data_IF_293264369847
#
_entry.id   IF_293264369847
#
_cell.length_a   1.000
_cell.length_b   1.000
_cell.length_c   1.000
_cell.angle_alpha   90.00
_cell.angle_beta   90.00
_cell.angle_gamma   90.00
#
_symmetry.space_group_name_H-M   'P 1'
#
loop_
_entity.id
_entity.type
_entity.pdbx_description
1 polymer ?
#
# COMPACT_ATOMS: atom_id res chain seq x y z
N UNK A 1 -5.34 20.64 8.53
CA UNK A 1 -5.28 19.74 7.91
C UNK A 1 -6.64 19.28 6.66
N UNK A 2 -6.47 18.68 5.63
CA UNK A 2 -7.29 17.89 4.56
C UNK A 2 -7.22 16.91 4.47
N UNK A 3 -8.10 16.17 4.15
CA UNK A 3 -8.22 14.39 3.88
C UNK A 3 -8.94 14.41 2.43
N UNK A 4 -8.17 13.76 1.92
CA UNK A 4 -8.30 13.64 0.77
C UNK A 4 -8.42 12.12 0.33
N UNK A 5 -9.86 12.10 -0.43
CA UNK A 5 -9.34 10.29 -0.80
C UNK A 5 -9.73 10.11 -2.25
N UNK A 6 -7.93 9.67 -2.29
CA UNK A 6 -7.75 9.27 -3.27
C UNK A 6 -8.02 8.38 -4.11
N UNK A 7 -8.28 8.90 -5.46
CA UNK A 7 -8.65 7.55 -6.51
C UNK A 7 -7.74 6.65 -7.28
N UNK A 8 -8.02 5.85 -7.70
CA UNK A 8 -7.49 4.40 -8.18
C UNK A 8 -6.44 5.28 -8.98
N UNK A 9 -5.59 4.53 -9.62
CA UNK A 9 -4.87 5.43 -10.70
C UNK A 9 -3.95 6.67 -10.83
N UNK A 10 -3.87 7.09 -9.43
CA UNK A 10 -3.40 8.80 -9.29
C UNK A 10 -2.21 8.36 -8.49
N UNK A 11 -1.05 8.69 -8.91
CA UNK A 11 0.67 8.77 -8.25
C UNK A 11 0.55 9.85 -7.08
N UNK A 12 0.56 9.37 -6.05
CA UNK A 12 1.03 10.54 -4.88
C UNK A 12 1.74 12.14 -5.39
N UNK A 13 3.29 11.23 -5.56
CA UNK A 13 4.06 12.47 -5.72
C UNK A 13 5.03 12.14 -6.81
N UNK A 14 5.49 12.75 -7.80
CA UNK A 14 6.37 13.03 -8.72
C UNK A 14 7.17 11.95 -8.68
N UNK A 15 7.71 11.02 -9.83
CA UNK A 15 8.75 10.27 -9.58
C UNK A 15 9.36 9.81 -11.28
N UNK A 16 10.24 8.82 -11.05
CA UNK A 16 10.39 8.27 -12.21
C UNK A 16 9.49 7.79 -13.02
N UNK A 17 9.31 8.18 -14.50
CA UNK A 17 8.36 7.76 -15.12
C UNK A 17 6.85 8.73 -14.90
N UNK A 18 6.86 8.99 -13.91
CA UNK A 18 5.54 10.16 -13.69
C UNK A 18 5.76 11.40 -12.99
N UNK A 19 6.22 12.59 -14.03
CA UNK A 19 6.78 13.49 -13.31
C UNK A 19 5.61 14.81 -12.88
N UNK A 20 4.28 14.67 -13.89
CA UNK A 20 3.53 15.57 -13.55
C UNK A 20 2.24 15.08 -13.12
N UNK A 21 1.18 15.62 -13.36
CA UNK A 21 -0.57 14.69 -13.00
C UNK A 21 -0.45 13.87 -11.92
N UNK A 22 0.47 14.12 -10.84
CA UNK A 22 0.50 13.96 -9.64
C UNK A 22 -0.21 14.13 -8.78
N UNK A 23 -1.50 13.44 -7.25
CA UNK A 23 -1.96 14.35 -6.58
C UNK A 23 -1.16 15.41 -5.85
N UNK A 24 0.03 15.53 -5.68
CA UNK A 24 0.81 16.73 -5.15
C UNK A 24 0.49 18.03 -6.39
N UNK A 25 0.91 17.42 -7.46
CA UNK A 25 0.78 18.67 -8.52
C UNK A 25 -0.75 19.15 -8.46
N UNK A 26 -1.79 18.77 -7.60
CA UNK A 26 -3.22 19.13 -7.84
C UNK A 26 -3.31 19.86 -6.83
N UNK A 27 -2.78 19.25 -5.36
CA UNK A 27 -2.87 20.06 -4.38
C UNK A 27 -1.75 21.13 -4.52
N UNK A 28 -0.64 21.22 -4.74
CA UNK A 28 -0.12 22.94 -5.32
C UNK A 28 -0.79 23.94 -6.36
N UNK A 29 -1.73 23.37 -7.01
CA UNK A 29 -2.78 24.10 -8.05
C UNK A 29 -3.55 24.60 -6.72
N UNK A 30 -4.20 23.59 -6.06
CA UNK A 30 -5.25 24.19 -4.84
C UNK A 30 -4.96 25.13 -3.61
N UNK A 31 -4.26 24.75 -3.21
CA UNK A 31 -3.53 25.23 -2.04
C UNK A 31 -2.12 26.18 -2.65
N UNK A 32 -2.12 27.48 -2.13
CA UNK A 32 -1.17 28.24 -2.23
C UNK A 32 -0.10 28.27 -1.51
N UNK A 33 0.03 27.64 -0.35
CA UNK A 33 0.86 27.66 0.36
C UNK A 33 0.96 25.80 1.24
N UNK A 34 1.69 24.74 0.90
CA UNK A 34 1.67 24.02 1.45
C UNK A 34 3.29 23.77 2.20
N UNK A 35 2.93 23.21 3.58
CA UNK A 35 4.24 23.53 4.28
C UNK A 35 5.03 22.06 4.00
N UNK A 36 6.35 22.32 3.47
CA UNK A 36 7.43 20.93 3.83
C UNK A 36 8.32 20.46 4.88
N UNK A 37 8.87 19.34 4.66
CA UNK A 37 9.80 18.69 5.65
C UNK A 37 11.26 19.34 5.57
N UNK A 38 12.06 19.97 6.13
CA UNK A 38 13.57 20.10 5.87
C UNK A 38 14.22 19.47 5.51
N UNK A 39 13.90 17.98 5.32
CA UNK A 39 14.63 16.64 4.83
C UNK A 39 13.75 16.26 3.90
N UNK A 40 12.99 16.79 2.89
CA UNK A 40 12.14 16.56 1.58
C UNK A 40 12.98 16.89 0.75
N UNK A 41 14.27 16.18 -0.09
CA UNK A 41 14.93 16.47 -1.05
C UNK A 41 14.19 16.27 -2.30
N UNK A 42 12.66 15.67 -2.41
CA UNK A 42 11.79 16.06 -3.48
C UNK A 42 10.19 16.59 -3.63
N UNK A 43 10.22 17.42 -2.64
CA UNK A 43 8.92 18.57 -2.80
C UNK A 43 7.78 17.63 -2.37
N UNK A 44 7.43 17.31 -1.07
CA UNK A 44 6.27 16.45 -1.20
C UNK A 44 5.66 17.65 -0.23
N UNK A 45 5.56 18.80 -0.57
CA UNK A 45 4.83 19.33 0.65
C UNK A 45 2.76 19.09 1.38
N UNK A 46 2.50 18.73 2.34
CA UNK A 46 2.04 18.32 2.86
C UNK A 46 1.63 17.48 3.16
N UNK A 47 2.71 16.01 2.73
CA UNK A 47 2.49 14.83 2.86
C UNK A 47 3.42 14.41 4.11
N UNK A 48 2.70 13.44 4.74
CA UNK A 48 3.39 12.83 5.97
C UNK A 48 3.54 11.43 5.22
N UNK A 49 2.08 10.71 4.17
CA UNK A 49 2.55 9.47 4.53
C UNK A 49 2.13 9.49 2.61
N UNK A 50 2.15 8.13 1.62
CA UNK A 50 1.31 7.60 0.28
C UNK A 50 0.78 6.42 0.69
N UNK A 51 -0.60 6.54 -0.49
CA UNK A 51 -1.09 5.07 -0.95
C UNK A 51 0.20 4.79 -2.05
N UNK A 52 -0.23 3.69 -2.75
CA UNK A 52 0.03 3.00 -4.49
C UNK A 52 -0.73 3.97 -5.34
N UNK A 53 0.36 3.77 -6.65
CA UNK A 53 -0.99 4.43 -7.56
C UNK A 53 -2.17 3.63 -7.27
N UNK A 54 -2.48 2.76 -7.78
CA UNK A 54 -3.60 1.86 -7.66
C UNK A 54 -4.86 1.52 -6.27
N UNK A 55 -3.91 1.92 -5.11
CA UNK A 55 -4.41 1.93 -3.95
C UNK A 55 -5.85 3.11 -4.14
N UNK A 56 -6.67 3.06 -3.51
CA UNK A 56 -7.86 3.87 -3.30
C UNK A 56 -7.75 4.22 -1.32
N UNK A 57 -8.10 5.55 -1.35
CA UNK A 57 -8.54 5.65 0.22
C UNK A 57 -7.93 6.71 0.29
N UNK A 58 -7.80 7.33 2.03
CA UNK A 58 -7.20 8.83 2.52
C UNK A 58 -6.71 8.84 2.90
N UNK A 59 -5.96 10.01 2.68
CA UNK A 59 -4.63 10.68 2.53
C UNK A 59 -5.56 11.85 3.65
N UNK A 60 -4.35 11.67 4.42
CA UNK A 60 -4.32 13.04 5.24
C UNK A 60 -3.11 14.27 5.14
N UNK A 61 -3.26 15.54 4.82
CA UNK A 61 -2.64 16.30 4.16
C UNK A 61 -2.26 17.70 5.11
N UNK A 62 -1.63 17.76 5.29
CA UNK A 62 -1.21 19.35 6.03
C UNK A 62 -0.98 20.40 5.42
N UNK A 63 -1.79 21.29 6.15
CA UNK A 63 -2.15 22.41 5.99
C UNK A 63 -1.18 23.73 6.37
N UNK A 64 -0.30 23.13 7.35
CA UNK A 64 0.55 24.31 8.31
C UNK A 64 1.66 23.21 8.52
N UNK A 65 2.74 24.00 9.09
CA UNK A 65 4.15 23.78 9.50
C UNK A 65 3.82 22.88 10.67
N UNK A 66 3.33 22.99 11.91
CA UNK A 66 3.06 22.90 12.95
C UNK A 66 1.73 21.22 12.72
N UNK A 67 1.23 21.64 11.67
CA UNK A 67 0.30 20.18 11.53
C UNK A 67 0.97 19.16 10.96
N UNK A 68 2.31 19.49 10.35
CA UNK A 68 2.84 18.51 9.55
C UNK A 68 3.90 17.86 10.18
N UNK A 69 4.55 18.33 10.98
CA UNK A 69 5.31 17.96 12.26
C UNK A 69 4.99 17.27 12.99
N UNK A 70 3.58 17.42 13.66
CA UNK A 70 3.02 16.39 14.52
C UNK A 70 2.01 15.59 13.87
N UNK A 71 1.85 15.51 12.49
CA UNK A 71 1.42 14.24 11.52
C UNK A 71 2.63 13.49 11.10
N UNK A 72 3.51 14.05 11.25
CA UNK A 72 4.96 13.14 10.81
C UNK A 72 5.67 12.48 12.05
N UNK A 73 5.18 13.06 13.28
CA UNK A 73 5.72 12.27 14.25
C UNK A 73 4.63 11.53 14.73
N UNK A 74 3.23 11.19 14.54
CA UNK A 74 2.70 10.56 14.47
C UNK A 74 2.81 9.02 13.82
N UNK A 75 3.54 9.13 12.10
CA UNK A 75 3.85 8.31 11.28
C UNK A 75 5.12 7.74 11.60
N UNK A 76 6.07 8.64 12.47
CA UNK A 76 7.04 8.55 12.50
C UNK A 76 7.15 7.02 14.15
N UNK A 77 6.51 7.36 15.29
CA UNK A 77 6.01 6.72 16.60
C UNK A 77 5.39 5.68 15.92
N UNK A 78 4.45 5.35 14.99
CA UNK A 78 3.63 4.65 14.96
C UNK A 78 2.59 4.19 15.76
N UNK A 79 2.00 5.55 15.50
CA UNK A 79 0.37 6.06 16.63
C UNK A 79 -0.08 5.69 15.74
N UNK A 80 -0.23 5.93 14.41
CA UNK A 80 -1.56 6.16 13.17
C UNK A 80 -2.09 4.77 13.43
N UNK A 81 -3.12 4.27 13.61
CA UNK A 81 -4.25 2.91 12.72
C UNK A 81 -4.53 3.35 11.63
N UNK A 82 -3.71 2.09 10.84
CA UNK A 82 -3.99 2.21 9.19
C UNK A 82 -4.85 0.95 8.83
N UNK A 83 -5.95 0.75 8.47
CA UNK A 83 -6.99 -0.45 8.46
C UNK A 83 -7.01 0.09 6.72
N UNK A 84 -6.62 -1.10 6.18
CA UNK A 84 -7.13 -1.63 4.45
C UNK A 84 -7.84 -2.99 4.54
N UNK A 85 -8.68 -2.67 3.73
CA UNK A 85 -9.24 -3.76 2.87
C UNK A 85 -8.49 -4.12 1.57
N UNK A 86 -8.70 -5.45 1.46
CA UNK A 86 -8.02 -6.24 0.43
C UNK A 86 -8.90 -7.29 0.02
N UNK A 87 -9.14 -7.17 -1.42
CA UNK A 87 -9.65 -8.47 -2.07
C UNK A 87 -8.13 -9.33 -2.73
N UNK A 88 -8.33 -10.63 -2.11
CA UNK A 88 -7.15 -11.73 -2.50
C UNK A 88 -8.16 -12.98 -3.48
N UNK A 89 -6.95 -13.40 -4.20
CA UNK A 89 -7.15 -15.10 -4.26
C UNK A 89 -6.84 -15.98 -3.34
N UNK A 90 -7.62 -17.12 -3.50
CA UNK A 90 -7.56 -18.08 -2.63
C UNK A 90 -8.54 -18.03 -1.39
N UNK A 91 -8.43 -19.02 -0.46
CA UNK A 91 -9.50 -18.76 0.90
C UNK A 91 -8.41 -19.59 1.96
N UNK A 92 -8.51 -18.45 3.29
CA UNK A 92 -7.97 -18.51 4.21
C UNK A 92 -8.43 -19.41 4.81
N UNK A 93 -7.42 -20.98 5.81
CA UNK A 93 -7.35 -21.55 6.70
C UNK A 93 -8.19 -20.67 8.09
N UNK A 94 -7.51 -19.58 8.54
CA UNK A 94 -7.44 -19.14 9.69
C UNK A 94 -8.19 -18.08 9.03
N UNK A 95 -9.10 -17.43 10.36
CA UNK A 95 -9.94 -16.35 10.52
C UNK A 95 -8.85 -14.64 10.38
N UNK A 96 -7.95 -14.76 11.19
CA UNK A 96 -6.65 -14.11 11.51
C UNK A 96 -5.55 -14.28 11.10
N UNK A 97 -4.69 -13.64 11.05
CA UNK A 97 -3.17 -14.10 11.25
C UNK A 97 -2.19 -12.75 11.05
N UNK A 98 -0.85 -13.15 11.18
CA UNK A 98 0.56 -12.17 10.84
C UNK A 98 0.78 -12.59 10.45
N UNK A 99 1.48 -11.53 9.27
CA UNK A 99 2.75 -11.28 8.05
C UNK A 99 3.75 -10.77 8.97
N UNK A 100 4.71 -11.45 9.25
CA UNK A 100 5.80 -10.78 9.51
C UNK A 100 6.96 -11.47 8.46
N UNK A 101 7.88 -10.52 7.43
CA UNK A 101 9.08 -10.20 6.87
C UNK A 101 9.92 -9.43 6.71
N UNK A 102 10.85 -9.51 5.89
CA UNK A 102 11.80 -8.20 5.35
C UNK A 102 11.44 -8.08 4.28
N UNK A 103 10.96 -6.86 3.64
CA UNK A 103 10.82 -6.38 2.57
C UNK A 103 11.33 -5.81 1.72
N UNK A 104 12.02 -6.16 0.81
CA UNK A 104 13.11 -5.60 -0.02
C UNK A 104 12.91 -5.57 -1.72
N UNK A 105 13.47 -4.72 -2.37
CA UNK A 105 13.59 -5.22 -4.61
C UNK A 105 14.02 -6.46 -4.54
N UNK A 106 13.30 -7.17 -5.52
CA UNK A 106 13.59 -8.15 -6.02
C UNK A 106 14.15 -7.84 -7.11
N UNK A 107 15.39 -8.89 -7.31
CA UNK A 107 16.83 -9.02 -7.62
C UNK A 107 16.45 -9.44 -9.27
N UNK A 108 15.16 -9.98 -9.55
CA UNK A 108 15.05 -10.59 -11.20
C UNK A 108 14.40 -9.33 -11.91
N UNK A 109 13.47 -8.67 -11.18
CA UNK A 109 12.76 -7.44 -11.46
C UNK A 109 12.65 -6.45 -10.67
N UNK A 110 13.11 -5.80 -10.59
CA UNK A 110 13.44 -4.04 -9.84
C UNK A 110 12.39 -3.34 -9.33
N UNK A 111 11.20 -3.53 -10.32
CA UNK A 111 10.18 -3.26 -10.01
C UNK A 111 8.77 -3.40 -8.85
N UNK A 112 9.69 -4.43 -8.65
CA UNK A 112 8.92 -5.52 -7.74
C UNK A 112 9.43 -5.34 -6.19
N UNK A 113 8.37 -5.57 -5.51
CA UNK A 113 8.84 -5.97 -3.53
C UNK A 113 8.24 -7.23 -3.22
N UNK A 114 9.53 -7.85 -2.38
CA UNK A 114 9.46 -9.18 -2.11
C UNK A 114 9.88 -9.28 -0.73
N UNK A 115 8.76 -10.10 -0.44
CA UNK A 115 9.11 -10.68 0.99
C UNK A 115 10.03 -11.72 1.50
N UNK A 116 11.01 -11.49 2.18
CA UNK A 116 12.19 -12.30 2.76
C UNK A 116 11.94 -12.90 4.10
N UNK A 117 12.42 -14.03 4.32
CA UNK A 117 11.97 -14.47 5.94
C UNK A 117 13.23 -13.91 6.65
N UNK A 118 14.49 -13.98 6.12
CA UNK A 118 15.47 -13.02 6.49
C UNK A 118 15.96 -11.58 6.36
N UNK A 119 16.53 -11.43 7.28
CA UNK A 119 17.18 -9.65 7.39
C UNK A 119 17.85 -9.01 6.26
N UNK A 120 18.81 -9.72 5.82
CA UNK A 120 19.63 -9.30 4.73
C UNK A 120 19.56 -8.82 3.31
N UNK A 121 18.23 -8.92 3.11
CA UNK A 121 17.39 -8.74 1.82
C UNK A 121 16.24 -7.85 1.83
N UNK A 122 15.43 -6.67 3.09
CA UNK A 122 14.90 -6.06 3.03
C UNK A 122 14.96 -5.15 4.23
N UNK A 123 13.54 -4.53 4.38
CA UNK A 123 13.18 -3.76 5.70
C UNK A 123 11.99 -4.52 6.50
N UNK A 124 12.16 -5.04 7.84
CA UNK A 124 11.37 -5.02 8.10
C UNK A 124 9.97 -5.03 8.31
N UNK A 125 9.49 -5.72 8.57
CA UNK A 125 7.43 -5.31 7.79
C UNK A 125 6.47 -6.40 8.49
N UNK A 126 5.35 -5.54 9.26
CA UNK A 126 4.41 -6.43 9.91
C UNK A 126 2.88 -6.19 9.49
N UNK A 127 2.31 -7.33 8.92
CA UNK A 127 0.74 -7.14 8.16
C UNK A 127 0.32 -7.82 9.34
N UNK A 128 -0.93 -7.22 10.01
CA UNK A 128 -2.06 -8.22 10.32
C UNK A 128 -2.94 -8.09 9.47
N UNK A 129 -3.97 -9.44 9.92
CA UNK A 129 -5.11 -9.48 8.57
C UNK A 129 -6.02 -10.49 9.56
N UNK A 130 -7.24 -9.77 8.98
CA UNK A 130 -8.47 -10.64 9.28
C UNK A 130 -9.40 -10.76 8.66
N UNK A 131 -10.19 -12.36 8.23
CA UNK A 131 -11.26 -12.39 6.88
C UNK A 131 -12.65 -11.35 7.29
N UNK A 132 -12.73 -10.88 6.20
CA UNK A 132 -14.17 -10.32 6.83
C UNK A 132 -14.84 -11.02 5.86
N UNK A 133 -15.29 -11.95 4.71
CA UNK A 133 -16.00 -12.60 3.78
C UNK A 133 -15.07 -13.47 2.75
N UNK A 134 -15.43 -14.54 2.71
CA UNK A 134 -15.03 -15.61 1.85
C UNK A 134 -16.37 -16.03 0.84
N UNK A 135 -16.07 -15.80 -0.15
CA UNK A 135 -16.54 -15.91 -1.85
C UNK A 135 -15.82 -17.21 -2.26
N UNK A 136 -15.78 -18.40 -1.40
CA UNK A 136 -15.29 -19.46 -2.08
C UNK A 136 -14.12 -19.38 -2.99
N UNK A 137 -13.21 -18.42 -3.90
CA UNK A 137 -12.27 -18.50 -4.40
C UNK A 137 -11.50 -17.23 -4.59
N UNK A 138 -11.83 -16.48 -4.05
CA UNK A 138 -11.58 -14.92 -2.96
C UNK A 138 -12.11 -15.17 -1.85
N UNK A 139 -11.46 -13.80 -1.14
CA UNK A 139 -11.61 -13.58 0.33
C UNK A 139 -11.17 -12.15 0.34
N UNK A 140 -12.21 -11.80 0.92
CA UNK A 140 -11.86 -9.60 1.82
C UNK A 140 -11.58 -10.04 2.70
N UNK A 141 -10.28 -9.36 2.91
CA UNK A 141 -9.82 -9.37 4.35
C UNK A 141 -9.77 -7.81 4.90
N UNK A 142 -9.18 -7.50 6.16
CA UNK A 142 -9.24 -6.32 6.60
C UNK A 142 -7.59 -6.41 7.16
N UNK A 143 -6.64 -5.79 6.85
CA UNK A 143 -5.33 -5.45 6.86
C UNK A 143 -4.99 -4.43 7.73
N UNK A 144 -4.42 -4.56 9.41
CA UNK A 144 -3.64 -3.42 9.76
C UNK A 144 -2.10 -3.58 9.49
N UNK A 145 -1.93 -2.72 9.47
CA UNK A 145 -0.11 -2.40 9.36
C UNK A 145 0.30 -1.63 11.08
N UNK A 146 1.51 -2.18 10.95
CA UNK A 146 2.82 -1.84 12.16
C UNK A 146 3.73 -0.76 11.02
N UNK A 147 4.01 -1.09 10.20
CA UNK A 147 5.00 -0.48 9.39
C UNK A 147 3.77 0.15 8.28
N UNK A 148 4.81 0.72 6.74
CA UNK A 148 4.87 0.98 5.77
C UNK A 148 5.71 1.22 4.91
N UNK A 149 5.88 0.10 4.32
CA UNK A 149 6.89 -0.27 3.17
C UNK A 149 6.28 -0.49 1.96
N UNK A 150 6.81 0.03 0.91
CA UNK A 150 6.51 -0.27 -0.51
C UNK A 150 5.92 -1.23 -0.96
N UNK A 151 4.32 -1.13 -1.30
CA UNK A 151 4.16 -2.57 -1.83
C UNK A 151 3.97 -3.56 -0.56
N UNK A 152 3.75 -3.23 0.96
CA UNK A 152 3.67 -4.12 1.72
C UNK A 152 2.92 -5.44 1.69
N UNK A 153 1.72 -5.22 1.96
CA UNK A 153 0.39 -5.57 1.47
C UNK A 153 0.38 -6.45 0.25
N UNK A 154 0.68 -5.96 -1.10
CA UNK A 154 0.57 -7.17 -2.13
C UNK A 154 1.88 -7.46 -1.78
N UNK A 155 3.25 -7.47 -1.23
CA UNK A 155 4.40 -8.19 -1.35
C UNK A 155 4.18 -9.66 -0.13
N UNK A 156 3.51 -9.21 0.52
CA UNK A 156 3.18 -10.14 1.79
C UNK A 156 2.65 -10.95 1.70
N UNK A 157 0.76 -10.89 0.88
CA UNK A 157 -0.39 -11.72 0.68
C UNK A 157 0.47 -12.58 -0.77
N UNK A 158 1.50 -12.18 -1.64
CA UNK A 158 1.76 -12.98 -2.59
C UNK A 158 2.88 -13.90 -1.98
N UNK A 159 3.31 -13.47 -0.87
CA UNK A 159 4.32 -14.71 -0.81
C UNK A 159 3.78 -15.36 0.13
N UNK A 160 2.27 -15.70 0.87
CA UNK A 160 1.71 -16.47 1.79
C UNK A 160 1.14 -16.89 0.56
N UNK A 161 1.08 -17.20 -0.76
CA UNK A 161 -0.25 -17.64 -1.76
C UNK A 161 -1.43 -17.00 -2.24
N UNK A 162 -1.58 -16.04 -1.34
CA UNK A 162 -3.27 -14.90 -1.62
C UNK A 162 -2.57 -13.53 -2.42
N UNK A 163 -2.30 -13.68 -3.80
CA UNK A 163 -1.97 -12.29 -4.44
C UNK A 163 -3.12 -11.49 -4.23
N UNK A 164 -3.11 -9.99 -4.32
CA UNK A 164 -4.37 -9.07 -4.35
C UNK A 164 -5.23 -9.96 -5.37
N UNK A 165 -6.28 -9.92 -5.91
CA UNK A 165 -7.41 -9.80 -7.14
C UNK A 165 -7.08 -8.81 -8.15
N UNK A 166 -7.04 -8.93 -9.25
CA UNK A 166 -6.69 -8.83 -10.39
C UNK A 166 -5.39 -7.37 -10.31
N UNK A 167 -4.14 -7.94 -9.53
CA UNK A 167 -3.14 -7.51 -9.46
C UNK A 167 -2.22 -7.66 -10.51
N UNK A 168 -1.70 -6.72 -11.49
CA UNK A 168 -1.23 -7.09 -12.73
C UNK A 168 0.28 -7.13 -12.45
N UNK A 169 1.02 -6.85 -11.59
CA UNK A 169 2.06 -6.55 -11.36
C UNK A 169 2.60 -8.19 -10.56
N UNK A 170 1.57 -8.64 -9.47
CA UNK A 170 2.23 -9.13 -8.53
C UNK A 170 1.44 -10.84 -8.83
N UNK A 171 0.78 -10.89 -10.00
CA UNK A 171 -0.02 -11.97 -10.25
C UNK A 171 -1.24 -12.63 -9.97
N UNK A 172 -1.89 -11.67 -9.82
CA UNK A 172 -3.36 -11.37 -8.98
C UNK A 172 -4.35 -11.74 -10.42
N UNK A 173 -3.86 -10.91 -11.46
CA UNK A 173 -4.49 -11.15 -13.24
C UNK A 173 -5.06 -12.93 -13.33
N UNK A 174 -3.82 -13.55 -12.73
CA UNK A 174 -4.36 -14.96 -13.53
C UNK A 174 -4.60 -15.36 -12.67
N UNK A 175 -5.55 -16.19 -13.18
CA UNK A 175 -6.99 -17.16 -12.18
C UNK A 175 -5.88 -18.25 -12.11
N UNK A 176 -5.74 -18.27 -10.15
CA UNK A 176 -5.16 -19.27 -9.91
C UNK A 176 -5.86 -20.30 -10.58
N UNK A 177 -4.95 -21.99 -10.87
CA UNK A 177 -5.25 -23.25 -11.21
C UNK A 177 -5.98 -23.89 -10.13
N UNK A 178 -7.06 -24.60 -10.64
CA UNK A 178 -7.72 -25.19 -9.86
C UNK A 178 -9.15 -25.25 -10.14
N UNK A 179 -10.10 -26.88 -9.87
CA UNK A 179 -11.60 -26.89 -10.21
C UNK A 179 -12.38 -26.10 -10.20
N UNK A 180 -12.14 -24.95 -9.05
CA UNK A 180 -13.31 -23.91 -9.13
C UNK A 180 -13.01 -23.14 -9.69
N UNK A 181 -12.26 -22.54 -10.51
CA UNK A 181 -12.23 -21.51 -11.82
C UNK A 181 -12.22 -21.52 -12.95
N UNK A 182 -12.66 -23.05 -13.24
CA UNK A 182 -13.25 -23.54 -14.96
C UNK A 182 -14.38 -22.48 -14.78
N UNK A 183 -15.49 -22.23 -13.89
CA UNK A 183 -16.68 -21.90 -14.28
C UNK A 183 -16.41 -20.20 -14.84
N UNK A 184 -15.64 -19.28 -14.26
CA UNK A 184 -15.20 -18.16 -14.18
C UNK A 184 -14.57 -17.57 -15.94
N UNK A 185 -14.58 -18.89 -16.55
CA UNK A 185 -13.28 -18.57 -18.11
C UNK A 185 -14.22 -18.21 -19.37
N UNK A 186 -15.61 -18.07 -19.11
CA UNK A 186 -16.90 -16.99 -20.18
C UNK A 186 -16.55 -15.68 -20.13
#
# INVERSE_FOLDING_TARGET
MCIVNKAANTVVHPGYGNYDGTLVNALLYHFNNLPELPSDYFGRPGLVHRLDKHTTGLMVIAKTENTLTNLAKQFFDRTTQRRYQALVWGDFTEDKGTIDLYIGRSIKNRKLMIGYPEKDHGKHAVTHFKVIERFGYITLIECKLETGRTHQIRAHLKHIGHPLFNDLEYGGDKVLKGTSFTKYKQ
#
